data_IF_294235126683
#
_entry.id   IF_294235126683
#
_cell.length_a   1.000
_cell.length_b   1.000
_cell.length_c   1.000
_cell.angle_alpha   90.00
_cell.angle_beta   90.00
_cell.angle_gamma   90.00
#
_symmetry.space_group_name_H-M   'P 1'
#
loop_
_entity.id
_entity.type
_entity.pdbx_description
1 polymer ?
#
# COMPACT_ATOMS: atom_id res chain seq x y z
N UNK A 1 18.99 -7.66 5.14
CA UNK A 1 18.03 -7.52 4.60
C UNK A 1 17.66 -7.01 6.28
N UNK A 2 17.83 -6.80 7.60
CA UNK A 2 17.45 -6.71 8.31
C UNK A 2 18.08 -4.31 8.41
N UNK A 3 19.25 -4.43 8.00
CA UNK A 3 19.35 -2.79 7.97
C UNK A 3 17.93 -1.93 6.65
N UNK A 4 17.22 -2.90 6.04
CA UNK A 4 16.54 -2.14 5.19
C UNK A 4 15.41 -2.10 5.60
N UNK A 5 14.93 -3.16 6.98
CA UNK A 5 13.75 -2.75 7.33
C UNK A 5 13.73 -1.65 8.64
N UNK A 6 14.78 -1.41 9.12
CA UNK A 6 15.07 -0.23 9.99
C UNK A 6 15.32 1.02 9.46
N UNK A 7 16.04 1.17 8.44
CA UNK A 7 15.51 2.61 7.35
C UNK A 7 14.49 3.10 7.16
N UNK A 8 12.96 1.87 6.70
CA UNK A 8 11.60 2.01 6.41
C UNK A 8 10.95 2.49 7.94
N UNK A 9 11.64 1.93 8.44
CA UNK A 9 10.58 2.12 10.03
C UNK A 9 11.11 3.70 10.85
N UNK A 10 12.55 3.78 10.57
CA UNK A 10 12.98 5.08 10.94
C UNK A 10 12.59 6.25 9.80
N UNK A 11 12.40 6.26 8.60
CA UNK A 11 11.24 7.55 7.59
C UNK A 11 9.60 6.93 7.98
N UNK A 12 9.21 5.89 8.58
CA UNK A 12 7.81 5.78 9.16
C UNK A 12 7.75 6.79 10.32
N UNK A 13 8.57 6.91 11.33
CA UNK A 13 8.86 7.71 12.72
C UNK A 13 8.66 9.24 11.96
N UNK A 14 9.52 9.34 11.56
CA UNK A 14 9.74 10.85 11.18
C UNK A 14 8.92 11.42 9.98
N UNK A 15 8.06 10.88 9.98
CA UNK A 15 6.80 10.96 9.13
C UNK A 15 7.54 11.71 7.40
N UNK A 16 8.40 11.09 7.30
CA UNK A 16 9.33 11.23 5.62
C UNK A 16 8.42 10.75 4.81
N UNK A 17 7.29 10.92 4.65
CA UNK A 17 6.31 9.97 3.36
C UNK A 17 6.81 9.87 1.56
N UNK A 18 8.01 10.80 1.51
CA UNK A 18 8.93 10.55 0.49
C UNK A 18 9.95 9.98 0.67
N UNK A 19 10.63 9.22 1.50
CA UNK A 19 11.75 8.27 2.05
C UNK A 19 11.10 7.06 2.01
N UNK A 20 9.83 7.03 2.84
CA UNK A 20 9.24 5.66 3.06
C UNK A 20 8.78 5.39 1.40
N UNK A 21 7.95 5.79 0.96
CA UNK A 21 7.89 5.38 -0.41
C UNK A 21 8.69 5.32 -1.86
N UNK A 22 9.78 5.88 -1.12
CA UNK A 22 11.01 5.24 -2.43
C UNK A 22 11.70 3.93 -1.84
N UNK A 23 12.14 3.61 -0.73
CA UNK A 23 12.51 2.87 0.20
C UNK A 23 11.55 1.89 -0.02
N UNK A 24 10.20 1.18 -0.10
CA UNK A 24 9.05 0.72 -0.35
C UNK A 24 9.42 0.36 -1.64
N UNK A 25 9.51 1.26 -2.70
CA UNK A 25 9.48 1.58 -4.26
C UNK A 25 10.48 0.03 -4.57
N UNK A 26 11.79 0.68 -3.97
CA UNK A 26 12.84 -0.59 -3.94
C UNK A 26 13.05 -1.47 -3.43
N UNK A 27 12.19 -1.88 -2.61
CA UNK A 27 12.16 -3.35 -2.17
C UNK A 27 11.17 -4.26 -3.18
N UNK A 28 10.22 -3.54 -3.67
CA UNK A 28 8.64 -3.85 -4.12
C UNK A 28 8.86 -4.27 -5.80
N UNK A 29 10.00 -2.90 -6.01
CA UNK A 29 10.24 -2.88 -7.78
C UNK A 29 11.41 -3.86 -7.98
N UNK A 30 11.20 -4.83 -8.57
CA UNK A 30 11.91 -6.19 -9.51
C UNK A 30 12.62 -5.12 -10.25
N UNK A 31 13.87 -5.01 -11.02
CA UNK A 31 14.36 -3.94 -12.10
C UNK A 31 13.38 -4.21 -13.11
N UNK A 32 12.11 -3.68 -13.85
CA UNK A 32 11.40 -3.91 -14.83
C UNK A 32 11.28 -5.27 -16.22
N UNK A 33 10.33 -6.41 -15.82
CA UNK A 33 10.11 -7.16 -16.83
C UNK A 33 8.61 -7.23 -16.40
N UNK A 34 7.96 -6.41 -17.48
CA UNK A 34 6.26 -6.33 -17.28
C UNK A 34 5.64 -5.71 -16.21
N UNK A 35 5.15 -4.51 -16.42
CA UNK A 35 4.42 -3.76 -15.48
C UNK A 35 2.71 -4.85 -15.44
N UNK A 36 3.27 -5.04 -14.13
CA UNK A 36 2.24 -6.76 -14.19
C UNK A 36 0.53 -6.15 -14.62
N UNK A 37 -0.41 -6.55 -15.39
CA UNK A 37 -1.51 -5.91 -16.00
C UNK A 37 -2.67 -6.00 -14.91
N UNK A 38 -2.76 -4.92 -14.76
CA UNK A 38 -3.82 -4.45 -13.50
C UNK A 38 -5.31 -5.13 -13.72
N UNK A 39 -5.71 -6.12 -13.34
CA UNK A 39 -7.30 -6.55 -13.73
C UNK A 39 -7.75 -5.85 -12.84
N UNK A 40 -9.39 -5.49 -13.70
CA UNK A 40 -10.22 -4.57 -13.41
C UNK A 40 -10.89 -5.30 -12.38
N UNK A 41 -12.30 -4.30 -11.74
CA UNK A 41 -13.04 -5.10 -10.31
C UNK A 41 -13.64 -6.31 -10.44
N UNK A 42 -14.28 -6.51 -11.66
CA UNK A 42 -14.90 -7.60 -11.84
C UNK A 42 -14.13 -9.08 -12.61
N UNK A 43 -12.77 -8.66 -12.36
CA UNK A 43 -11.52 -9.80 -12.63
C UNK A 43 -11.03 -10.21 -14.22
N UNK A 44 -12.04 -9.86 -14.76
CA UNK A 44 -12.28 -9.82 -16.31
C UNK A 44 -11.19 -9.38 -17.41
N UNK A 45 -11.19 -8.43 -16.72
CA UNK A 45 -10.37 -7.49 -18.08
C UNK A 45 -8.74 -6.75 -17.63
N UNK A 46 -8.59 -6.45 -18.41
CA UNK A 46 -6.72 -6.01 -18.64
C UNK A 46 -7.01 -5.22 -18.88
N UNK A 47 -6.51 -3.88 -17.54
CA UNK A 47 -6.27 -2.62 -17.79
C UNK A 47 -5.00 -2.22 -18.48
N UNK A 48 -5.07 -1.75 -19.53
CA UNK A 48 -3.70 -1.14 -20.05
C UNK A 48 -3.36 0.46 -20.57
N UNK A 49 -4.58 0.99 -20.25
CA UNK A 49 -4.63 2.30 -19.98
C UNK A 49 -4.36 3.23 -18.45
N UNK A 50 -3.51 3.92 -18.78
CA UNK A 50 -3.62 4.60 -17.43
C UNK A 50 -4.85 5.45 -16.65
N UNK A 51 -5.70 6.12 -17.58
CA UNK A 51 -6.74 6.24 -16.58
C UNK A 51 -7.39 5.29 -16.23
N UNK A 52 -7.52 4.07 -16.78
CA UNK A 52 -8.58 3.25 -16.33
C UNK A 52 -7.65 2.85 -15.04
N UNK A 53 -6.70 2.61 -14.87
CA UNK A 53 -5.47 1.73 -13.83
C UNK A 53 -5.68 3.10 -12.63
N UNK A 54 -6.05 4.32 -13.16
CA UNK A 54 -6.01 5.15 -11.66
C UNK A 54 -7.47 5.25 -11.42
N UNK A 55 -8.47 5.44 -12.42
CA UNK A 55 -9.83 4.80 -11.86
C UNK A 55 -9.76 3.63 -10.74
N UNK A 56 -9.34 2.39 -11.30
CA UNK A 56 -9.38 1.41 -10.56
C UNK A 56 -8.29 1.67 -9.34
N UNK A 57 -7.53 2.20 -9.08
CA UNK A 57 -6.78 2.47 -7.59
C UNK A 57 -7.78 3.32 -6.67
N UNK A 58 -8.70 4.33 -7.14
CA UNK A 58 -9.38 5.02 -6.31
C UNK A 58 -10.41 4.35 -6.30
N UNK A 59 -10.89 3.18 -7.02
CA UNK A 59 -12.02 2.39 -6.43
C UNK A 59 -11.45 1.25 -5.08
N UNK A 60 -10.49 0.71 -5.72
CA UNK A 60 -9.73 -0.13 -4.41
C UNK A 60 -9.14 0.62 -3.30
N UNK A 61 -8.86 1.93 -2.91
CA UNK A 61 -8.73 2.50 -2.11
C UNK A 61 -9.60 3.03 -1.37
N UNK A 62 -10.80 3.40 -2.20
CA UNK A 62 -12.12 3.69 -1.41
C UNK A 62 -12.86 2.83 -0.59
N UNK A 63 -12.62 1.09 -1.62
CA UNK A 63 -13.13 0.20 -0.66
C UNK A 63 -12.72 -0.23 0.46
N UNK A 64 -10.96 -0.15 0.37
CA UNK A 64 -10.23 -0.14 1.64
C UNK A 64 -10.54 0.55 2.71
N UNK A 65 -10.55 1.55 2.32
CA UNK A 65 -10.29 3.02 3.33
C UNK A 65 -11.71 3.18 4.31
N UNK A 66 -12.81 3.08 3.17
CA UNK A 66 -13.82 3.69 4.05
C UNK A 66 -15.08 2.24 4.79
N UNK A 67 -14.39 0.61 4.66
CA UNK A 67 -15.00 -0.34 5.20
C UNK A 67 -14.34 -0.22 6.67
N UNK A 68 -15.73 -0.21 7.29
CA UNK A 68 -16.23 -0.45 8.76
C UNK A 68 -15.05 -0.97 9.11
N UNK A 69 -14.30 -0.46 10.31
CA UNK A 69 -13.85 -2.00 11.31
C UNK A 69 -14.10 -2.67 12.14
N UNK A 70 -14.40 -3.53 12.26
CA UNK A 70 -14.93 -4.00 13.83
C UNK A 70 -14.66 -4.18 14.43
N UNK A 71 -13.20 -3.17 15.10
CA UNK A 71 -12.66 -3.46 15.85
C UNK A 71 -13.58 -3.08 16.98
N UNK A 72 -13.31 -3.51 18.32
CA UNK A 72 -13.90 -3.40 19.84
C UNK A 72 -12.57 -2.81 19.99
N UNK A 73 -13.54 -1.72 21.05
CA UNK A 73 -12.53 -1.04 22.36
C UNK A 73 -11.91 -1.72 23.05
N UNK A 74 -12.11 -3.01 23.14
CA UNK A 74 -11.60 -3.42 23.74
C UNK A 74 -9.89 -4.30 23.35
N UNK A 75 -9.96 -4.12 22.25
CA UNK A 75 -8.97 -4.58 21.44
C UNK A 75 -7.87 -3.42 21.15
N UNK A 76 -8.79 -1.98 21.37
CA UNK A 76 -7.71 -0.72 21.33
C UNK A 76 -7.02 -0.49 22.84
N UNK A 77 -7.82 -1.12 23.74
CA UNK A 77 -6.96 -1.10 24.92
C UNK A 77 -5.77 -1.68 25.10
N UNK A 78 -6.12 -3.09 24.42
CA UNK A 78 -4.71 -3.71 24.48
C UNK A 78 -3.61 -3.62 23.77
N UNK A 79 -3.93 -2.47 23.25
CA UNK A 79 -2.52 -2.38 22.40
C UNK A 79 -1.51 -2.10 22.70
N UNK A 80 -0.32 -2.63 22.49
CA UNK A 80 0.89 -2.11 23.25
C UNK A 80 1.28 -0.67 23.01
N UNK A 81 1.64 -0.08 24.19
CA UNK A 81 2.30 1.42 24.52
C UNK A 81 4.04 0.75 24.00
N UNK A 82 4.74 1.58 23.11
CA UNK A 82 5.76 1.77 22.59
C UNK A 82 6.70 3.17 22.96
#
# INVERSE_FOLDING_TARGET
MTRKAEEIQEDTGHNECKNFFATTRAVYETPVKGATPFISADGTTLLNVKSQILKRWVDHFRSVLNRSSTMSDAAIVRLPQV
#
